data_IF_058070522798
#
_entry.id   IF_058070522798
#
_cell.length_a   1.000
_cell.length_b   1.000
_cell.length_c   1.000
_cell.angle_alpha   90.00
_cell.angle_beta   90.00
_cell.angle_gamma   90.00
#
_symmetry.space_group_name_H-M   'P 1'
#
loop_
_entity.id
_entity.type
_entity.pdbx_description
1 polymer ?
#
# COMPACT_ATOMS: atom_id res chain seq x y z
N UNK A 1 17.24 11.63 16.75
CA UNK A 1 16.34 10.05 16.64
C UNK A 1 16.00 10.66 14.81
N UNK A 2 15.78 9.59 14.19
CA UNK A 2 15.62 9.70 12.58
C UNK A 2 14.73 10.77 11.90
N UNK A 3 14.75 11.87 11.59
CA UNK A 3 14.16 12.65 10.64
C UNK A 3 13.46 12.29 8.87
N UNK A 4 13.73 10.98 8.91
CA UNK A 4 13.39 10.44 7.76
C UNK A 4 12.11 10.15 7.18
N UNK A 5 11.28 10.22 8.42
CA UNK A 5 9.71 9.86 8.31
C UNK A 5 8.84 10.67 8.34
N UNK A 6 9.17 12.25 8.37
CA UNK A 6 8.25 13.53 8.09
C UNK A 6 7.90 13.69 6.58
N UNK A 7 8.47 13.08 5.99
CA UNK A 7 8.53 13.96 4.04
C UNK A 7 7.51 13.10 3.39
N UNK A 8 6.80 12.18 3.92
CA UNK A 8 5.46 11.03 2.81
C UNK A 8 4.51 11.52 3.85
N UNK A 9 3.95 12.76 3.36
CA UNK A 9 2.43 12.64 4.28
C UNK A 9 1.42 13.43 3.10
N UNK A 10 0.52 12.78 2.69
CA UNK A 10 -0.41 12.92 2.13
C UNK A 10 -1.48 12.44 3.48
N UNK A 11 -2.55 12.86 3.97
CA UNK A 11 -4.25 13.89 3.56
C UNK A 11 -4.82 12.15 2.95
N UNK A 12 -6.29 12.04 3.30
CA UNK A 12 -7.13 11.09 3.25
C UNK A 12 -7.32 10.47 1.81
N UNK A 13 -7.98 9.45 1.47
CA UNK A 13 -8.17 8.64 0.23
C UNK A 13 -7.86 9.02 -1.24
N UNK A 14 -8.20 10.54 -1.37
CA UNK A 14 -7.85 11.00 -2.45
C UNK A 14 -6.77 11.54 -2.24
N UNK A 15 -6.22 11.88 -2.21
CA UNK A 15 -4.96 12.97 -2.25
C UNK A 15 -3.63 11.83 -2.12
N UNK A 16 -3.56 10.87 -1.29
CA UNK A 16 -3.03 9.59 -1.30
C UNK A 16 -3.03 8.95 -2.78
N UNK A 17 -4.11 8.62 -3.17
CA UNK A 17 -4.40 8.34 -5.21
C UNK A 17 -3.77 9.23 -5.54
N UNK A 18 -4.01 10.10 -5.72
CA UNK A 18 -3.49 11.33 -6.47
C UNK A 18 -1.84 11.66 -6.51
N UNK A 19 -1.06 11.34 -5.42
CA UNK A 19 0.29 11.53 -5.17
C UNK A 19 0.86 10.24 -6.03
N UNK A 20 0.60 8.85 -5.51
CA UNK A 20 0.72 7.95 -6.63
C UNK A 20 0.22 7.79 -7.89
N UNK A 21 -0.70 8.12 -8.58
CA UNK A 21 -0.61 8.24 -9.76
C UNK A 21 -0.21 9.37 -10.23
N UNK A 22 0.52 10.31 -9.87
CA UNK A 22 1.34 11.05 -9.90
C UNK A 22 2.94 10.87 -10.43
N UNK A 23 3.34 9.79 -9.27
CA UNK A 23 4.71 9.31 -9.02
C UNK A 23 4.79 7.95 -9.46
N UNK A 24 3.59 7.25 -9.77
CA UNK A 24 3.56 5.86 -10.08
C UNK A 24 4.78 5.10 -8.91
N UNK A 25 4.06 5.12 -8.06
CA UNK A 25 5.18 4.48 -7.03
C UNK A 25 3.97 4.27 -5.54
N UNK A 26 4.73 3.69 -4.91
CA UNK A 26 3.82 3.10 -3.36
C UNK A 26 4.49 3.53 -2.29
N UNK A 27 5.12 4.07 -0.71
CA UNK A 27 6.00 3.62 0.21
C UNK A 27 4.98 2.66 0.49
N UNK A 28 5.51 1.02 1.13
CA UNK A 28 4.76 0.11 1.58
C UNK A 28 6.20 -0.15 3.01
N UNK A 29 5.54 -0.04 3.96
CA UNK A 29 6.30 -0.60 5.39
C UNK A 29 6.66 -1.90 5.12
N UNK A 30 7.58 -2.18 5.66
CA UNK A 30 8.78 -3.47 5.98
C UNK A 30 8.26 -4.55 7.45
N UNK A 31 7.92 -5.37 7.49
CA UNK A 31 8.33 -5.93 8.58
C UNK A 31 9.36 -5.64 9.25
N UNK A 32 10.92 -5.35 8.80
CA UNK A 32 12.00 -4.46 9.56
C UNK A 32 12.19 -3.17 9.52
N UNK A 33 10.44 -2.40 9.51
CA UNK A 33 10.89 -1.35 9.83
C UNK A 33 11.00 -0.27 9.06
N UNK A 34 11.19 -0.76 7.81
CA UNK A 34 12.05 0.19 6.25
C UNK A 34 10.67 0.44 5.56
N UNK A 35 11.21 1.50 4.97
CA UNK A 35 10.25 1.50 4.01
C UNK A 35 10.40 1.01 2.23
N UNK A 36 9.90 -0.11 1.34
CA UNK A 36 9.82 0.08 0.68
C UNK A 36 9.67 0.34 -0.48
N UNK A 37 10.12 1.62 -1.29
CA UNK A 37 9.29 2.05 -2.26
C UNK A 37 8.75 1.62 -3.80
N UNK A 38 7.85 0.52 -3.80
CA UNK A 38 7.44 0.13 -5.03
C UNK A 38 7.09 0.69 -6.32
N UNK A 39 7.33 0.50 -7.44
CA UNK A 39 7.05 0.89 -8.68
C UNK A 39 5.81 0.34 -9.05
N UNK A 40 4.15 1.41 -9.18
CA UNK A 40 3.39 0.76 -9.35
C UNK A 40 3.18 0.61 -10.83
N UNK A 41 2.67 -0.51 -11.34
CA UNK A 41 2.35 -0.84 -12.91
C UNK A 41 0.77 -0.72 -13.41
N UNK A 42 0.05 -0.72 -12.31
CA UNK A 42 -1.28 -0.36 -12.62
C UNK A 42 -2.02 -0.39 -11.52
N UNK A 43 -3.15 -0.07 -11.18
CA UNK A 43 -3.97 0.79 -10.33
C UNK A 43 -5.35 0.30 -10.53
N UNK A 44 -5.92 -0.52 -10.04
CA UNK A 44 -7.57 -1.63 -10.45
C UNK A 44 -8.47 -0.66 -9.12
N UNK A 45 -9.07 0.14 -9.45
CA UNK A 45 -10.05 0.45 -8.79
C UNK A 45 -11.47 -0.56 -8.48
N UNK A 46 -11.30 -1.68 -7.42
CA UNK A 46 -11.79 -2.34 -7.00
C UNK A 46 -13.13 -2.17 -5.33
N UNK A 47 -14.06 -2.85 -5.44
CA UNK A 47 -14.60 -2.67 -4.14
C UNK A 47 -13.89 -3.82 -3.24
N UNK A 48 -13.81 -5.29 -3.63
CA UNK A 48 -13.00 -6.29 -2.84
C UNK A 48 -12.38 -7.17 -3.48
N UNK A 49 -11.85 -7.98 -2.97
CA UNK A 49 -11.00 -9.33 -3.61
C UNK A 49 -11.76 -10.44 -2.92
N UNK A 50 -11.59 -11.81 -3.41
CA UNK A 50 -12.25 -12.66 -2.59
C UNK A 50 -13.39 -12.66 -1.62
N UNK A 51 -14.14 -11.78 -1.64
CA UNK A 51 -15.40 -11.18 -1.17
C UNK A 51 -14.59 -10.94 0.48
N UNK A 52 -13.41 -9.65 0.17
CA UNK A 52 -13.27 -9.17 1.37
C UNK A 52 -13.56 -7.70 0.97
N UNK A 53 -13.71 -6.18 1.14
CA UNK A 53 -13.57 -5.28 1.08
C UNK A 53 -12.34 -4.32 0.91
N UNK A 54 -11.80 -3.85 -0.05
CA UNK A 54 -10.52 -3.46 -0.46
C UNK A 54 -10.89 -1.85 -0.93
N UNK A 55 -10.37 -0.93 -0.98
CA UNK A 55 -10.79 0.19 -1.72
C UNK A 55 -9.31 0.19 -2.99
N UNK A 56 -8.45 -0.72 -3.24
CA UNK A 56 -7.95 -0.63 -4.41
C UNK A 56 -6.82 -2.12 -4.74
N UNK A 57 -6.73 -2.79 -5.53
CA UNK A 57 -6.03 -3.66 -6.21
C UNK A 57 -4.55 -2.81 -6.96
N UNK A 58 -3.20 -2.93 -6.76
CA UNK A 58 -2.05 -2.58 -6.99
C UNK A 58 -0.99 -3.65 -7.26
N UNK A 59 -0.63 -3.61 -8.96
CA UNK A 59 0.16 -3.97 -9.63
C UNK A 59 2.03 -3.67 -9.18
N UNK A 60 2.54 -4.05 -8.33
CA UNK A 60 3.74 -3.17 -8.50
C UNK A 60 4.90 -4.48 -7.87
N UNK A 61 6.03 -3.52 -8.39
CA UNK A 61 7.28 -4.71 -8.38
C UNK A 61 8.68 -3.04 -7.59
N UNK A 62 9.38 -4.04 -7.16
CA UNK A 62 10.82 -3.37 -6.34
C UNK A 62 11.80 -2.80 -7.52
N UNK A 63 11.58 -3.32 -7.90
CA UNK A 63 12.99 -3.16 -9.45
C UNK A 63 11.81 -4.05 -10.61
N UNK A 64 12.63 -3.99 -11.83
CA UNK A 64 12.41 -4.04 -13.47
C UNK A 64 12.31 -5.19 -13.53
N UNK A 65 13.62 -5.94 -12.64
CA UNK A 65 14.07 -7.62 -12.42
C UNK A 65 13.40 -8.61 -11.80
N UNK A 66 12.21 -7.52 -10.55
CA UNK A 66 11.67 -8.31 -9.45
C UNK A 66 10.44 -8.88 -10.21
N UNK A 67 9.90 -10.06 -9.76
CA UNK A 67 8.63 -10.07 -10.33
C UNK A 67 7.69 -9.32 -9.72
N UNK A 68 6.69 -9.01 -10.69
CA UNK A 68 5.02 -8.43 -10.08
C UNK A 68 3.77 -8.76 -8.82
N UNK A 69 4.07 -8.25 -8.49
CA UNK A 69 3.26 -8.36 -6.91
C UNK A 69 2.06 -7.76 -6.89
N UNK A 70 1.07 -8.38 -6.59
CA UNK A 70 -0.41 -7.34 -6.61
C UNK A 70 -0.79 -7.33 -4.91
N UNK A 71 -0.95 -5.98 -5.00
CA UNK A 71 -1.07 -5.82 -3.27
C UNK A 71 -2.47 -5.01 -3.41
N UNK A 72 -3.13 -5.15 -2.42
CA UNK A 72 -4.45 -4.98 -1.62
C UNK A 72 -4.49 -3.27 -0.95
N UNK A 73 -5.35 -2.70 -1.11
CA UNK A 73 -5.26 -1.49 -0.51
C UNK A 73 -6.57 -1.16 0.41
N UNK A 74 -6.24 -0.84 1.72
CA UNK A 74 -7.62 -0.83 2.40
C UNK A 74 -7.16 0.51 2.95
N UNK A 75 -8.28 1.46 3.06
CA UNK A 75 -8.20 3.68 3.83
C UNK A 75 -9.32 2.84 5.01
N UNK A 76 -8.83 2.80 6.24
CA UNK A 76 -9.70 2.59 7.43
C UNK A 76 -9.19 3.07 8.68
N UNK A 77 -10.06 2.95 9.58
CA UNK A 77 -9.51 3.87 10.68
C UNK A 77 -8.97 2.85 11.56
N UNK A 78 -9.05 1.64 11.48
CA UNK A 78 -8.58 0.75 11.88
C UNK A 78 -7.94 -0.58 10.99
N UNK A 79 -6.71 -1.33 11.57
CA UNK A 79 -5.87 -2.49 10.18
C UNK A 79 -6.99 -3.35 10.05
N UNK A 80 -7.06 -3.87 9.01
CA UNK A 80 -8.40 -5.00 8.21
C UNK A 80 -7.66 -6.28 8.70
N UNK A 81 -8.10 -7.25 8.93
CA UNK A 81 -7.57 -8.99 9.23
C UNK A 81 -7.19 -9.17 8.62
N UNK A 82 -5.62 -9.01 8.21
CA UNK A 82 -4.69 -9.26 7.67
C UNK A 82 -4.67 -10.70 6.63
N UNK A 83 -4.84 -11.55 7.78
CA UNK A 83 -4.70 -13.01 7.73
C UNK A 83 -6.21 -13.65 6.81
N UNK A 84 -7.15 -12.79 6.68
CA UNK A 84 -7.82 -13.58 5.49
C UNK A 84 -7.65 -13.03 4.41
N UNK A 85 -6.54 -12.00 4.10
CA UNK A 85 -6.27 -12.03 2.60
C UNK A 85 -5.17 -12.79 2.09
N UNK A 86 -4.95 -13.62 1.34
CA UNK A 86 -4.31 -14.27 0.29
C UNK A 86 -3.05 -13.54 -0.57
N UNK A 87 -3.51 -12.25 0.03
CA UNK A 87 -2.17 -11.23 -0.92
C UNK A 87 -1.68 -10.23 0.28
N UNK A 88 -0.99 -9.53 0.00
CA UNK A 88 0.05 -8.43 0.86
C UNK A 88 -1.50 -7.19 0.66
N UNK A 89 -1.73 -6.60 1.80
CA UNK A 89 -2.09 -6.02 2.24
C UNK A 89 -1.74 -4.54 2.77
N UNK A 90 -1.95 -3.66 2.40
CA UNK A 90 -1.24 -2.37 2.90
C UNK A 90 -2.69 -1.56 3.24
N UNK A 91 -2.86 -1.17 4.49
CA UNK A 91 -3.10 -0.62 5.56
C UNK A 91 -2.99 0.93 5.45
N UNK A 92 -3.58 2.25 5.14
CA UNK A 92 -3.46 3.07 5.86
C UNK A 92 -5.04 4.29 6.20
N UNK A 93 -4.09 4.78 7.08
CA UNK A 93 -5.18 5.16 8.35
C UNK A 93 -4.19 7.50 8.05
N UNK A 94 -4.89 8.25 8.18
CA UNK A 94 -3.84 9.59 8.21
C UNK A 94 -2.49 9.58 9.03
N UNK A 95 -1.58 9.72 7.90
CA UNK A 95 -0.02 9.47 8.70
C UNK A 95 0.45 8.08 8.93
N UNK A 96 -0.82 7.02 9.12
CA UNK A 96 0.12 5.96 9.90
C UNK A 96 -0.29 4.67 8.65
N UNK A 97 0.64 3.66 7.92
CA UNK A 97 0.23 2.52 7.06
C UNK A 97 1.08 1.58 7.88
N UNK A 98 0.25 0.05 7.65
CA UNK A 98 0.66 -0.99 8.01
C UNK A 98 0.52 -1.94 7.13
N UNK A 99 1.19 -3.12 6.97
CA UNK A 99 0.91 -3.88 5.62
C UNK A 99 0.66 -5.18 6.66
N UNK A 100 -0.21 -5.94 6.08
CA UNK A 100 -0.12 -7.18 6.02
C UNK A 100 0.98 -8.60 4.86
N UNK A 101 1.29 -9.37 5.54
CA UNK A 101 1.33 -10.90 4.69
C UNK A 101 3.16 -10.49 3.41
N UNK A 102 3.40 -9.10 3.57
CA UNK A 102 4.67 -8.56 3.22
C UNK A 102 5.83 -8.56 3.62
N UNK A 103 6.68 -9.26 3.52
CA UNK A 103 8.30 -10.15 3.78
C UNK A 103 9.27 -8.94 3.13
#
# INVERSE_FOLDING_TARGET
MTELAEHYNPIGKAETLEVWRRRMRMPVPTAEGHISDLRILAIYETTSINGLPLDLLIDAQKSKSDPVKQFGVVFSENPPDWSKYCIPVLWQKEGVAGVGSWK
#
